data_IF_908027718335
#
_entry.id   IF_908027718335
#
_cell.length_a   1.000
_cell.length_b   1.000
_cell.length_c   1.000
_cell.angle_alpha   90.00
_cell.angle_beta   90.00
_cell.angle_gamma   90.00
#
_symmetry.space_group_name_H-M   'P 1'
#
loop_
_entity.id
_entity.type
_entity.pdbx_description
1 polymer ?
#
# COMPACT_ATOMS: atom_id res chain seq x y z
N UNK A 1 5.68 7.50 -7.89
CA UNK A 1 5.65 6.43 -8.76
C UNK A 1 4.90 5.67 -9.43
N UNK A 2 3.83 5.37 -9.59
CA UNK A 2 2.31 5.18 -10.08
C UNK A 2 2.35 6.55 -10.89
N UNK A 3 2.19 7.65 -10.51
CA UNK A 3 1.79 8.77 -11.44
C UNK A 3 2.56 8.90 -12.69
N UNK A 4 3.98 8.67 -11.84
CA UNK A 4 4.89 9.07 -12.92
C UNK A 4 4.94 7.99 -14.27
N UNK A 5 4.99 6.84 -13.77
CA UNK A 5 4.63 5.42 -15.00
C UNK A 5 3.65 5.60 -15.46
N UNK A 6 2.12 6.36 -15.17
CA UNK A 6 1.03 6.72 -16.21
C UNK A 6 1.25 7.62 -17.00
N UNK A 7 2.08 8.99 -16.64
CA UNK A 7 2.24 10.12 -17.80
C UNK A 7 3.26 9.70 -18.63
N UNK A 8 4.56 9.20 -18.11
CA UNK A 8 6.09 9.28 -18.58
C UNK A 8 6.22 7.40 -19.13
N UNK A 9 5.48 6.82 -18.61
CA UNK A 9 6.00 5.18 -18.76
C UNK A 9 5.87 4.89 -20.16
N UNK A 10 6.56 4.27 -20.46
CA UNK A 10 6.75 3.37 -21.53
C UNK A 10 5.14 2.46 -21.94
N UNK A 11 4.87 2.33 -22.98
CA UNK A 11 3.51 1.66 -22.92
C UNK A 11 3.82 0.49 -24.18
N UNK A 12 3.41 -0.54 -23.88
CA UNK A 12 3.85 -1.73 -25.11
C UNK A 12 2.71 -2.10 -25.91
N UNK A 13 1.25 -1.86 -25.14
CA UNK A 13 -0.09 -1.79 -25.27
C UNK A 13 -0.79 -0.75 -25.93
N UNK A 14 0.08 0.29 -26.57
CA UNK A 14 -0.26 1.55 -26.54
C UNK A 14 -1.05 2.61 -25.45
N UNK A 15 -2.05 1.74 -24.78
CA UNK A 15 -2.69 2.91 -23.34
C UNK A 15 -1.90 2.22 -21.90
N UNK A 16 -2.25 3.41 -20.85
CA UNK A 16 -1.62 3.77 -19.80
C UNK A 16 -3.02 3.12 -18.94
N UNK A 17 -2.52 3.50 -17.73
CA UNK A 17 -3.48 3.69 -16.14
C UNK A 17 -4.19 4.46 -16.89
N UNK A 18 -3.74 5.74 -17.19
CA UNK A 18 -4.34 7.50 -17.20
C UNK A 18 -5.22 7.23 -18.04
N UNK A 19 -5.02 6.89 -19.52
CA UNK A 19 -6.31 6.34 -20.96
C UNK A 19 -7.20 6.10 -20.73
N UNK A 20 -7.59 5.10 -19.85
CA UNK A 20 -8.62 3.87 -19.50
C UNK A 20 -9.20 4.34 -18.09
N UNK A 21 -8.77 5.61 -17.71
CA UNK A 21 -9.71 5.94 -16.21
C UNK A 21 -10.68 7.21 -16.96
N UNK A 22 -11.95 6.98 -17.00
CA UNK A 22 -13.34 8.07 -17.29
C UNK A 22 -13.07 8.82 -16.80
N UNK A 23 -12.94 9.64 -15.56
CA UNK A 23 -12.53 10.64 -14.66
C UNK A 23 -11.16 11.33 -14.80
N UNK A 24 -10.42 10.52 -15.97
CA UNK A 24 -8.98 11.34 -15.61
C UNK A 24 -9.22 12.98 -16.69
N UNK A 25 -8.30 13.26 -15.71
CA UNK A 25 -8.59 14.96 -16.44
C UNK A 25 -6.97 15.38 -16.21
N UNK A 26 -6.12 15.87 -17.15
CA UNK A 26 -4.32 16.09 -17.16
C UNK A 26 -4.42 17.33 -16.50
N UNK A 27 -5.26 18.28 -16.35
CA UNK A 27 -5.51 19.59 -15.96
C UNK A 27 -5.65 19.53 -14.12
N UNK A 28 -6.63 18.37 -14.03
CA UNK A 28 -6.42 17.89 -12.52
C UNK A 28 -5.72 17.39 -11.56
N UNK A 29 -4.17 18.03 -11.59
CA UNK A 29 -3.29 17.63 -11.16
C UNK A 29 -3.23 16.73 -9.52
N UNK A 30 -3.83 17.96 -8.40
CA UNK A 30 -4.24 17.57 -7.35
C UNK A 30 -4.98 15.97 -7.22
N UNK A 31 -6.19 16.19 -7.60
CA UNK A 31 -7.10 15.10 -7.83
C UNK A 31 -6.27 13.71 -8.44
N UNK A 32 -5.86 13.96 -9.41
CA UNK A 32 -5.31 12.80 -9.95
C UNK A 32 -3.86 12.10 -9.79
N UNK A 33 -3.02 13.12 -8.39
CA UNK A 33 -1.82 13.01 -7.31
C UNK A 33 -2.62 11.82 -6.48
N UNK A 34 -3.99 12.09 -5.63
CA UNK A 34 -5.03 11.79 -4.82
C UNK A 34 -5.00 10.77 -5.36
N UNK A 35 -5.58 10.63 -6.61
CA UNK A 35 -6.28 9.17 -7.39
C UNK A 35 -4.92 7.93 -7.49
N UNK A 36 -3.82 8.54 -7.75
CA UNK A 36 -2.56 7.41 -8.20
C UNK A 36 -2.02 6.83 -6.44
N UNK A 37 -2.08 8.16 -5.43
CA UNK A 37 -2.17 8.17 -4.31
C UNK A 37 -2.45 6.95 -3.36
N UNK A 38 -4.22 7.17 -3.81
CA UNK A 38 -4.88 5.91 -2.98
C UNK A 38 -4.89 4.92 -3.66
N UNK A 39 -4.28 4.61 -4.86
CA UNK A 39 -4.13 3.17 -5.64
C UNK A 39 -3.33 2.53 -5.12
N UNK A 40 -1.63 3.54 -4.93
CA UNK A 40 -0.70 3.35 -3.63
C UNK A 40 -0.74 2.51 -2.66
N UNK A 41 -1.86 3.18 -1.67
CA UNK A 41 -2.04 2.66 -0.38
C UNK A 41 -2.82 1.70 -0.31
N UNK A 42 -3.86 1.55 -1.57
CA UNK A 42 -4.64 0.25 -1.66
C UNK A 42 -3.97 -0.88 -1.84
N UNK A 43 -2.79 -0.83 -2.50
CA UNK A 43 -1.63 -2.15 -2.71
C UNK A 43 -1.06 -2.60 -1.37
N UNK A 44 -1.03 -1.78 -0.53
CA UNK A 44 -0.99 -2.05 0.57
C UNK A 44 -1.46 -2.94 1.66
N UNK A 45 -2.92 -2.98 1.39
CA UNK A 45 -3.76 -3.46 2.29
C UNK A 45 -4.70 -4.70 1.48
N UNK A 46 -5.44 -4.47 0.25
CA UNK A 46 -6.35 -5.10 -0.47
C UNK A 46 -6.36 -5.62 -1.64
N UNK A 47 -5.53 -4.53 -2.69
CA UNK A 47 -5.16 -4.82 -4.14
C UNK A 47 -5.98 -3.98 -4.58
N UNK A 48 -7.58 -4.19 -3.95
CA UNK A 48 -8.46 -3.32 -4.97
C UNK A 48 -8.48 -2.16 -5.27
N UNK A 49 -8.73 -1.55 -6.57
CA UNK A 49 -8.55 0.26 -7.07
C UNK A 49 -9.25 -0.50 -8.05
N UNK A 50 -10.57 0.50 -8.49
CA UNK A 50 -10.88 0.94 -9.97
C UNK A 50 -9.96 1.06 -10.90
N UNK A 51 -8.58 1.43 -10.94
CA UNK A 51 -7.67 1.75 -11.65
C UNK A 51 -6.53 -0.09 -12.26
N UNK A 52 -6.64 0.33 -13.05
CA UNK A 52 -6.11 -1.24 -13.38
C UNK A 52 -5.15 -1.23 -14.35
N UNK A 53 -3.64 -1.57 -14.53
CA UNK A 53 -2.79 -2.08 -15.36
C UNK A 53 -3.44 -2.02 -17.00
N UNK A 54 -2.94 -1.16 -17.41
CA UNK A 54 -2.87 -1.19 -19.10
C UNK A 54 -1.96 -2.08 -19.91
N UNK A 55 -0.74 -2.09 -19.66
CA UNK A 55 0.83 -2.28 -20.08
C UNK A 55 1.40 -3.19 -18.88
N UNK A 56 2.69 -3.74 -19.88
CA UNK A 56 3.11 -4.52 -19.49
C UNK A 56 4.00 -3.96 -17.79
N UNK A 57 4.74 -2.93 -18.25
CA UNK A 57 5.57 -2.01 -17.14
C UNK A 57 4.47 -2.19 -15.87
N UNK A 58 3.35 -1.27 -16.38
CA UNK A 58 2.15 -1.17 -15.33
C UNK A 58 1.78 -2.83 -14.50
N UNK A 59 2.07 -3.41 -14.79
CA UNK A 59 1.89 -4.57 -14.28
C UNK A 59 3.05 -5.27 -13.72
N UNK A 60 4.34 -4.82 -14.27
CA UNK A 60 5.47 -5.56 -13.42
C UNK A 60 5.27 -4.54 -11.81
N UNK A 61 5.15 -3.32 -12.02
CA UNK A 61 5.06 -2.21 -11.10
C UNK A 61 3.65 -2.80 -9.62
N UNK A 62 2.79 -3.09 -10.42
CA UNK A 62 1.94 -4.11 -9.64
C UNK A 62 2.28 -5.09 -9.05
N UNK A 63 2.76 -5.82 -9.14
CA UNK A 63 3.27 -7.22 -8.57
C UNK A 63 4.86 -6.50 -7.88
N UNK A 64 5.47 -5.80 -8.05
CA UNK A 64 6.19 -5.66 -7.08
C UNK A 64 6.21 -4.84 -5.68
N UNK A 65 4.75 -3.88 -5.84
CA UNK A 65 4.54 -2.92 -4.69
C UNK A 65 3.20 -4.01 -4.26
N UNK A 66 2.81 -5.26 -4.88
CA UNK A 66 1.97 -6.62 -4.00
C UNK A 66 3.29 -6.98 -2.91
N UNK A 67 4.74 -7.42 -3.63
CA UNK A 67 5.17 -7.65 -2.93
C UNK A 67 6.01 -7.16 -1.26
N UNK A 68 6.32 -5.71 -1.70
CA UNK A 68 6.68 -4.83 -1.00
C UNK A 68 5.84 -4.61 0.28
N UNK A 69 4.24 -4.66 -0.15
CA UNK A 69 3.31 -4.51 0.58
C UNK A 69 3.11 -5.23 1.51
N UNK A 70 3.02 -6.74 1.10
CA UNK A 70 3.30 -7.95 1.84
C UNK A 70 4.31 -7.84 2.90
N UNK A 71 5.49 -7.72 2.60
CA UNK A 71 6.80 -7.57 3.44
C UNK A 71 6.67 -6.33 4.29
N UNK A 72 6.12 -5.56 4.24
CA UNK A 72 5.47 -4.55 5.15
C UNK A 72 4.40 -4.98 6.30
N UNK A 73 3.75 -5.74 5.67
CA UNK A 73 2.30 -6.54 6.66
C UNK A 73 3.16 -6.95 7.61
N UNK A 74 3.81 -7.74 7.23
CA UNK A 74 4.22 -9.06 7.64
C UNK A 74 5.27 -8.11 8.43
N UNK A 75 6.34 -7.26 8.71
CA UNK A 75 6.79 -6.44 9.46
C UNK A 75 6.24 -6.15 10.34
N UNK A 76 5.18 -5.27 9.97
CA UNK A 76 4.29 -4.58 11.03
C UNK A 76 3.19 -5.49 11.85
N UNK A 77 2.48 -6.73 11.34
CA UNK A 77 2.22 -7.56 12.39
C UNK A 77 3.33 -8.43 12.77
N UNK A 78 4.45 -8.76 12.79
CA UNK A 78 5.45 -9.31 14.06
C UNK A 78 5.94 -8.12 15.23
N UNK A 79 5.75 -7.03 14.71
CA UNK A 79 6.09 -5.71 15.61
C UNK A 79 5.42 -5.22 16.46
N UNK A 80 3.87 -5.43 15.88
CA UNK A 80 2.85 -5.67 16.68
C UNK A 80 2.21 -6.55 17.87
N UNK A 81 2.92 -7.89 17.35
CA UNK A 81 3.03 -9.47 18.37
C UNK A 81 3.69 -9.20 19.24
N UNK A 82 4.93 -8.69 18.93
CA UNK A 82 5.69 -8.41 19.88
C UNK A 82 5.96 -7.16 21.17
N UNK A 83 5.15 -6.28 20.32
CA UNK A 83 4.76 -5.22 21.54
C UNK A 83 3.53 -5.59 22.26
N UNK A 84 2.58 -6.38 21.51
CA UNK A 84 1.10 -6.90 22.75
C UNK A 84 1.88 -7.95 23.66
N UNK A 85 2.99 -8.78 23.50
CA UNK A 85 3.89 -9.84 24.39
C UNK A 85 4.51 -9.08 25.48
N UNK A 86 5.02 -8.04 24.95
CA UNK A 86 5.62 -7.37 26.10
C UNK A 86 4.66 -6.63 27.21
N UNK A 87 4.08 -5.92 26.22
CA UNK A 87 2.63 -5.08 26.83
C UNK A 87 2.29 -6.07 28.09
N UNK A 88 1.92 -7.09 27.73
CA UNK A 88 1.28 -8.36 28.70
C UNK A 88 2.07 -9.09 29.73
N UNK A 89 3.06 -8.94 29.27
CA UNK A 89 4.94 -9.49 30.77
C UNK A 89 4.24 -8.48 31.51
N UNK A 90 4.68 -7.25 31.25
CA UNK A 90 4.62 -6.02 31.74
C UNK A 90 3.53 -5.77 32.80
N UNK A 91 2.15 -6.33 32.40
CA UNK A 91 0.55 -5.88 33.38
C UNK A 91 0.74 -7.51 34.14
N UNK A 92 1.33 -8.47 33.77
CA UNK A 92 1.51 -9.57 35.09
C UNK A 92 2.03 -9.27 36.13
N UNK A 93 3.46 -8.93 35.57
CA UNK A 93 4.36 -8.13 37.01
C UNK A 93 3.85 -7.45 37.39
N UNK A 94 3.54 -6.06 37.34
CA UNK A 94 2.93 -5.48 38.07
C UNK A 94 1.65 -6.13 38.99
N UNK A 95 0.72 -7.15 38.59
CA UNK A 95 0.15 -7.56 39.69
C UNK A 95 0.27 -8.70 40.61
N UNK A 96 2.00 -9.63 40.05
CA UNK A 96 2.29 -10.43 40.91
C UNK A 96 2.73 -9.49 42.10
N UNK A 97 3.03 -8.38 41.92
CA UNK A 97 4.13 -8.07 42.72
C UNK A 97 2.99 -7.15 44.21
N UNK A 98 1.72 -6.91 43.09
CA UNK A 98 0.68 -6.21 44.09
C UNK A 98 0.41 -7.21 45.20
N UNK A 99 0.51 -8.55 45.35
CA UNK A 99 0.11 -9.76 45.98
C UNK A 99 0.78 -10.20 47.12
N UNK A 100 1.81 -9.73 46.72
CA UNK A 100 3.04 -10.39 48.03
C UNK A 100 3.60 -9.23 48.47
N UNK A 101 2.28 -8.17 48.98
CA UNK A 101 2.46 -7.05 49.92
C UNK A 101 1.12 -7.42 50.97
#
# INVERSE_FOLDING_TARGET
VWWALGVHGPSDTAMRWTDTMPQFDPDMHTYNYATALHWAVSQMTLGSSDITASNTAERICCVVCLMLALIACSALTSIMSASIVQIAITMNSRTAHLLEL
#
